data_IF_622169004177
#
_entry.id   IF_622169004177
#
_cell.length_a   1.000
_cell.length_b   1.000
_cell.length_c   1.000
_cell.angle_alpha   90.00
_cell.angle_beta   90.00
_cell.angle_gamma   90.00
#
_symmetry.space_group_name_H-M   'P 1'
#
loop_
_entity.id
_entity.type
_entity.pdbx_description
1 polymer ?
#
# COMPACT_ATOMS: atom_id res chain seq x y z
N UNK A 1 -0.67 -3.27 5.66
CA UNK A 1 -0.32 -2.34 6.04
C UNK A 1 -1.06 -1.82 7.51
N UNK A 2 -0.32 -1.80 8.54
CA UNK A 2 -0.15 -1.68 9.62
C UNK A 2 0.07 -0.61 9.86
N UNK A 3 -0.85 0.95 10.92
CA UNK A 3 -0.03 2.20 11.18
C UNK A 3 -1.23 2.80 12.27
N UNK A 4 0.22 3.39 12.89
CA UNK A 4 -0.79 4.60 14.12
C UNK A 4 -0.06 5.93 14.39
N UNK A 5 -0.77 6.73 14.52
CA UNK A 5 -0.90 8.13 14.96
C UNK A 5 -1.49 9.00 13.50
N UNK A 6 -1.65 9.89 13.73
CA UNK A 6 -2.46 11.13 13.01
C UNK A 6 -1.41 11.36 11.54
N UNK A 7 -2.03 11.08 10.92
CA UNK A 7 -1.20 11.57 9.90
C UNK A 7 -1.16 10.72 8.45
N UNK A 8 -1.01 10.96 7.02
CA UNK A 8 -1.04 10.41 5.94
C UNK A 8 0.23 9.92 5.31
N UNK A 9 -0.07 8.65 5.16
CA UNK A 9 1.34 7.84 4.25
C UNK A 9 0.87 7.97 2.89
N UNK A 10 2.32 8.11 2.18
CA UNK A 10 2.23 8.21 0.49
C UNK A 10 3.04 6.80 0.62
N UNK A 11 2.25 5.75 -0.33
CA UNK A 11 2.77 4.54 -0.96
C UNK A 11 3.46 4.79 -2.05
N UNK A 12 4.35 4.46 -2.68
CA UNK A 12 4.46 4.55 -4.14
C UNK A 12 5.21 2.84 -4.48
N UNK A 13 4.88 2.25 -5.75
CA UNK A 13 4.93 1.22 -6.17
C UNK A 13 5.86 1.14 -7.46
N UNK A 14 6.82 1.25 -7.72
CA UNK A 14 7.94 1.33 -9.11
C UNK A 14 8.11 0.14 -9.72
N UNK A 15 8.54 -0.04 -10.75
CA UNK A 15 7.97 0.72 -11.62
C UNK A 15 6.98 1.34 -11.86
N UNK A 16 5.90 0.54 -11.62
CA UNK A 16 4.11 1.12 -12.23
C UNK A 16 4.33 2.51 -11.74
N UNK A 17 2.71 2.91 -11.79
CA UNK A 17 2.39 4.14 -12.15
C UNK A 17 1.17 3.90 -10.56
N UNK A 18 1.24 2.88 -9.65
CA UNK A 18 0.67 2.87 -8.66
C UNK A 18 1.06 4.01 -7.46
N UNK A 19 0.26 4.91 -7.19
CA UNK A 19 0.60 5.64 -5.48
C UNK A 19 -0.64 5.77 -5.29
N UNK A 20 -0.90 5.72 -3.86
CA UNK A 20 -1.87 5.32 -2.69
C UNK A 20 -1.96 6.60 -1.50
N UNK A 21 -2.52 7.02 -1.34
CA UNK A 21 -2.21 7.50 0.33
C UNK A 21 -3.38 6.53 1.05
N UNK A 22 -2.61 6.98 2.11
CA UNK A 22 -3.17 6.12 3.48
C UNK A 22 -3.31 6.93 4.78
N UNK A 23 -4.68 7.67 5.36
CA UNK A 23 -4.90 8.10 6.53
C UNK A 23 -4.64 6.93 7.61
N UNK A 24 -3.59 7.34 8.36
CA UNK A 24 -3.51 6.52 9.90
C UNK A 24 -4.08 7.64 10.73
N UNK A 25 -4.66 6.67 11.77
CA UNK A 25 -5.55 7.76 13.29
C UNK A 25 -4.96 7.39 14.46
N UNK A 26 -4.89 8.28 15.21
CA UNK A 26 -4.79 7.95 16.80
C UNK A 26 -4.65 6.42 17.49
N UNK A 27 -6.10 6.92 17.51
CA UNK A 27 -6.68 5.58 18.77
C UNK A 27 -7.17 4.44 17.92
N UNK A 28 -6.98 3.51 16.69
CA UNK A 28 -6.73 2.40 15.92
C UNK A 28 -5.88 2.40 15.01
N UNK A 29 -5.35 0.89 15.06
CA UNK A 29 -4.31 0.04 14.08
C UNK A 29 -5.16 -0.34 13.03
N UNK A 30 -5.50 0.57 12.18
CA UNK A 30 -5.99 -0.10 10.94
C UNK A 30 -5.03 -1.19 9.92
N UNK A 31 -5.61 -2.16 10.02
CA UNK A 31 -5.27 -2.90 8.76
C UNK A 31 -5.47 -2.88 7.65
N UNK A 32 -5.01 -2.20 6.81
CA UNK A 32 -5.26 -1.63 5.27
C UNK A 32 -5.03 -2.52 3.95
N UNK A 33 -5.76 -3.23 3.77
CA UNK A 33 -5.51 -4.33 2.58
C UNK A 33 -5.50 -3.07 1.53
N UNK A 34 -4.50 -3.25 0.79
CA UNK A 34 -4.71 -2.76 -0.88
C UNK A 34 -4.19 -3.62 -2.00
N UNK A 35 -4.90 -4.10 -2.31
CA UNK A 35 -4.91 -4.63 -3.93
C UNK A 35 -5.30 -4.51 -5.06
N UNK A 36 -4.17 -4.19 -5.37
CA UNK A 36 -4.21 -3.72 -7.23
C UNK A 36 -3.83 -4.65 -8.31
N UNK A 37 -4.77 -4.94 -9.04
CA UNK A 37 -4.01 -5.83 -10.05
C UNK A 37 -3.20 -4.47 -10.83
N UNK A 38 -1.80 -4.51 -11.52
CA UNK A 38 -0.91 -3.91 -11.79
C UNK A 38 -0.08 -4.74 -12.90
N UNK A 39 0.12 -4.19 -14.18
CA UNK A 39 0.78 -4.53 -15.45
C UNK A 39 2.09 -4.15 -14.97
N UNK A 40 3.15 -5.37 -15.04
CA UNK A 40 4.34 -5.50 -14.68
C UNK A 40 4.73 -5.75 -13.06
N UNK A 41 4.06 -6.21 -12.54
CA UNK A 41 4.20 -6.49 -10.79
C UNK A 41 4.72 -7.75 -11.01
N UNK A 42 4.71 -8.79 -11.77
CA UNK A 42 5.82 -10.12 -12.20
C UNK A 42 7.06 -9.67 -11.91
N UNK A 43 7.45 -8.05 -12.35
CA UNK A 43 8.85 -7.57 -12.47
C UNK A 43 9.48 -7.53 -11.34
N UNK A 44 10.60 -6.63 -11.05
CA UNK A 44 11.49 -6.17 -10.06
C UNK A 44 10.98 -4.80 -9.91
N UNK A 45 10.38 -4.71 -8.77
CA UNK A 45 10.63 -3.39 -8.51
C UNK A 45 10.53 -2.75 -6.57
N UNK A 46 10.89 -1.42 -6.60
CA UNK A 46 10.64 -1.07 -5.27
C UNK A 46 9.73 -0.21 -4.63
N UNK A 47 8.88 -0.18 -3.72
CA UNK A 47 7.91 0.12 -2.61
C UNK A 47 8.79 1.25 -1.81
N UNK A 48 8.56 2.80 -2.05
CA UNK A 48 8.82 3.52 -1.24
C UNK A 48 7.40 4.50 -0.77
N UNK A 49 7.48 4.78 0.96
CA UNK A 49 6.92 4.93 1.95
C UNK A 49 7.44 6.09 2.16
N UNK A 50 6.51 7.74 2.21
CA UNK A 50 6.56 8.61 3.10
C UNK A 50 6.03 8.49 3.86
N UNK A 51 6.35 9.00 5.04
CA UNK A 51 5.61 8.88 6.25
C UNK A 51 6.10 10.16 7.16
N UNK A 52 4.68 10.69 8.13
CA UNK A 52 5.06 12.17 9.20
C UNK A 52 5.89 10.90 10.27
N UNK A 53 6.83 11.83 10.70
CA UNK A 53 7.59 11.02 12.08
C UNK A 53 6.55 10.51 13.27
N UNK A 54 5.27 11.44 13.05
CA UNK A 54 4.77 11.15 14.42
C UNK A 54 3.60 9.69 14.04
N UNK A 55 3.77 9.46 12.79
CA UNK A 55 3.42 7.89 12.58
C UNK A 55 4.35 6.50 13.15
N UNK A 56 3.75 5.09 13.53
CA UNK A 56 4.66 4.03 13.45
C UNK A 56 3.68 3.55 12.41
N UNK A 57 3.96 2.36 11.41
CA UNK A 57 3.67 1.73 10.62
C UNK A 57 4.57 0.69 10.26
N UNK A 58 4.24 -0.30 9.99
CA UNK A 58 4.56 -1.61 9.41
C UNK A 58 3.92 -2.22 8.02
N UNK A 59 4.74 -2.70 6.96
CA UNK A 59 4.32 -3.01 5.55
C UNK A 59 4.75 -4.19 5.36
N UNK A 60 4.11 -5.42 5.02
CA UNK A 60 3.86 -6.31 4.54
C UNK A 60 3.49 -6.55 2.50
N UNK A 61 4.05 -6.42 2.14
CA UNK A 61 4.17 -6.82 0.44
C UNK A 61 4.28 -8.71 -0.22
N UNK A 62 2.97 -8.63 -0.76
CA UNK A 62 2.96 -10.04 -1.53
C UNK A 62 2.91 -9.53 -2.58
N UNK A 63 2.83 -10.95 -3.59
CA UNK A 63 1.99 -11.42 -4.72
C UNK A 63 0.85 -11.94 -4.55
N UNK A 64 -0.38 -11.55 -4.88
CA UNK A 64 -2.25 -11.95 -4.83
C UNK A 64 -2.05 -13.21 -5.85
N UNK A 65 -3.19 -13.33 -6.28
CA UNK A 65 -3.63 -14.48 -7.06
C UNK A 65 -4.74 -12.88 -8.19
N UNK A 66 -4.03 -12.88 -9.67
CA UNK A 66 -4.76 -11.92 -10.86
C UNK A 66 -6.11 -11.94 -10.06
N UNK A 67 -6.64 -10.84 -9.99
CA UNK A 67 -8.65 -11.05 -9.92
C UNK A 67 -8.84 -11.97 -11.24
N UNK A 68 -9.71 -12.58 -11.14
CA UNK A 68 -10.43 -13.31 -12.02
C UNK A 68 -10.86 -12.05 -13.63
N UNK A 69 -11.16 -11.77 -14.66
CA UNK A 69 -11.40 -11.48 -15.27
C UNK A 69 -13.22 -11.23 -15.37
N UNK A 70 -13.72 -10.13 -14.43
CA UNK A 70 -15.04 -10.56 -15.16
C UNK A 70 -15.49 -10.06 -16.26
N UNK A 71 -15.60 -11.50 -16.72
CA UNK A 71 -16.12 -11.29 -18.09
C UNK A 71 -18.12 -10.98 -18.58
N UNK A 72 -17.89 -10.16 -18.44
CA UNK A 72 -19.70 -9.17 -18.66
C UNK A 72 -20.01 -9.77 -20.44
#
# INVERSE_FOLDING_TARGET
MRCQGEGTLNVTVRPTDVSFPLECRDSEVRTIHNQVDVAGAEDKGTVSVEAPTTVRWSLTIGRGEAAAEETR
#
